data_IF_470114404599
#
_entry.id   IF_470114404599
#
_cell.length_a   1.000
_cell.length_b   1.000
_cell.length_c   1.000
_cell.angle_alpha   90.00
_cell.angle_beta   90.00
_cell.angle_gamma   90.00
#
_symmetry.space_group_name_H-M   'P 1'
#
loop_
_entity.id
_entity.type
_entity.pdbx_description
1 polymer ?
#
# COMPACT_ATOMS: atom_id res chain seq x y z
N UNK A 1 -48.07 -24.83 -21.30
CA UNK A 1 -47.80 -23.59 -20.28
C UNK A 1 -47.44 -22.44 -21.75
N UNK A 2 -48.63 -21.37 -20.85
CA UNK A 2 -48.37 -20.22 -22.49
C UNK A 2 -46.80 -19.68 -22.54
N UNK A 3 -46.71 -19.27 -23.96
CA UNK A 3 -45.45 -18.86 -24.28
C UNK A 3 -45.01 -17.29 -23.13
N UNK A 4 -45.77 -16.47 -22.60
CA UNK A 4 -45.84 -15.42 -22.21
C UNK A 4 -45.38 -15.72 -20.56
N UNK A 5 -45.88 -16.99 -20.02
CA UNK A 5 -45.20 -17.87 -19.07
C UNK A 5 -43.62 -18.18 -18.74
N UNK A 6 -43.69 -18.75 -20.45
CA UNK A 6 -42.16 -19.37 -20.49
C UNK A 6 -40.96 -18.06 -20.59
N UNK A 7 -41.51 -16.89 -20.94
CA UNK A 7 -40.43 -15.64 -20.85
C UNK A 7 -40.76 -15.12 -20.01
N UNK A 8 -41.50 -15.16 -18.90
CA UNK A 8 -41.27 -14.35 -17.62
C UNK A 8 -40.30 -15.39 -17.08
N UNK A 9 -40.60 -16.58 -16.72
CA UNK A 9 -39.72 -17.46 -15.99
C UNK A 9 -38.07 -16.83 -16.55
N UNK A 10 -37.83 -17.31 -17.91
CA UNK A 10 -36.50 -17.43 -18.21
C UNK A 10 -36.31 -15.60 -18.01
N UNK A 11 -36.78 -14.37 -17.95
CA UNK A 11 -35.88 -13.19 -17.12
C UNK A 11 -36.19 -13.32 -16.14
N UNK A 12 -36.69 -13.87 -15.24
CA UNK A 12 -36.85 -13.95 -13.71
C UNK A 12 -35.39 -14.81 -13.45
N UNK A 13 -35.22 -15.91 -14.49
CA UNK A 13 -34.24 -16.91 -13.91
C UNK A 13 -32.36 -15.79 -14.47
N UNK A 14 -32.55 -15.14 -15.80
CA UNK A 14 -31.95 -14.46 -15.72
C UNK A 14 -31.08 -13.33 -15.02
N UNK A 15 -32.38 -12.71 -14.27
CA UNK A 15 -32.24 -11.72 -13.18
C UNK A 15 -31.91 -12.45 -11.82
N UNK A 16 -31.96 -13.17 -11.44
CA UNK A 16 -31.40 -14.04 -10.34
C UNK A 16 -30.09 -15.02 -10.76
N UNK A 17 -29.59 -15.01 -11.53
CA UNK A 17 -28.10 -15.48 -12.27
C UNK A 17 -27.53 -14.49 -12.01
N UNK A 18 -27.92 -13.20 -12.45
CA UNK A 18 -27.05 -11.81 -12.89
C UNK A 18 -26.60 -11.30 -11.13
N UNK A 19 -28.14 -11.23 -10.40
CA UNK A 19 -27.75 -10.71 -9.13
C UNK A 19 -26.72 -11.99 -8.17
N UNK A 20 -26.98 -12.80 -8.78
CA UNK A 20 -26.15 -14.10 -8.03
C UNK A 20 -24.48 -13.28 -8.58
N UNK A 21 -24.48 -13.56 -9.74
CA UNK A 21 -23.02 -12.88 -9.76
C UNK A 21 -21.95 -11.92 -9.27
N UNK A 22 -22.96 -10.78 -9.27
CA UNK A 22 -22.86 -9.15 -8.95
C UNK A 22 -22.63 -9.43 -7.62
N UNK A 23 -23.27 -10.48 -6.59
CA UNK A 23 -23.48 -10.54 -4.98
C UNK A 23 -22.16 -11.23 -5.19
N UNK A 24 -21.52 -12.58 -5.68
CA UNK A 24 -20.84 -13.44 -5.97
C UNK A 24 -19.17 -11.72 -5.95
N UNK A 25 -19.07 -11.71 -7.52
CA UNK A 25 -18.42 -10.35 -7.26
C UNK A 25 -17.77 -9.02 -6.33
N UNK A 26 -18.97 -8.86 -5.54
CA UNK A 26 -19.34 -7.89 -4.75
C UNK A 26 -18.65 -9.03 -2.94
N UNK A 27 -18.74 -9.75 -3.05
CA UNK A 27 -18.17 -10.61 -1.64
C UNK A 27 -16.80 -10.09 -1.03
N UNK A 28 -16.02 -9.67 -2.12
CA UNK A 28 -15.17 -9.19 -1.23
C UNK A 28 -14.87 -8.14 -0.72
N UNK A 29 -15.85 -6.85 -1.41
CA UNK A 29 -16.06 -5.47 -0.65
C UNK A 29 -16.86 -5.61 0.67
N UNK A 30 -17.31 -6.29 1.05
CA UNK A 30 -18.88 -7.10 2.29
C UNK A 30 -17.78 -8.01 3.26
N UNK A 31 -16.73 -8.26 2.93
CA UNK A 31 -16.06 -9.43 3.86
C UNK A 31 -14.70 -8.98 4.76
N UNK A 32 -14.27 -7.81 4.16
CA UNK A 32 -13.56 -6.98 4.45
C UNK A 32 -13.55 -5.74 5.74
N UNK A 33 -14.66 -5.65 6.51
CA UNK A 33 -15.44 -5.26 7.32
C UNK A 33 -15.76 -5.78 8.70
N UNK A 34 -15.51 -6.69 8.76
CA UNK A 34 -15.41 -7.78 10.11
C UNK A 34 -14.23 -7.03 10.95
N UNK A 35 -13.82 -5.93 11.58
CA UNK A 35 -13.69 -5.53 12.42
C UNK A 35 -13.84 -6.10 14.04
N UNK A 36 -13.54 -7.30 14.23
CA UNK A 36 -13.23 -8.50 15.13
C UNK A 36 -11.96 -7.45 15.53
N UNK A 37 -11.63 -7.09 16.89
CA UNK A 37 -10.43 -7.10 17.53
C UNK A 37 -9.42 -8.41 17.40
N UNK A 38 -8.92 -7.90 15.43
CA UNK A 38 -7.72 -9.34 15.61
C UNK A 38 -6.99 -8.79 17.12
N UNK A 39 -6.69 -9.74 17.24
CA UNK A 39 -5.47 -9.87 19.13
C UNK A 39 -4.23 -9.46 17.58
N UNK A 40 -3.39 -8.38 18.30
CA UNK A 40 -2.15 -8.21 17.87
C UNK A 40 -1.31 -9.63 17.83
N UNK A 41 -0.56 -9.91 16.50
CA UNK A 41 0.37 -10.93 16.71
C UNK A 41 1.93 -10.39 17.11
N UNK A 42 3.16 -11.22 17.75
CA UNK A 42 4.20 -10.47 18.11
C UNK A 42 4.80 -11.76 17.04
N UNK A 43 6.00 -11.12 17.14
CA UNK A 43 7.05 -11.84 16.26
C UNK A 43 7.25 -12.83 17.17
N UNK A 44 7.59 -13.21 18.56
CA UNK A 44 7.02 -14.10 19.28
C UNK A 44 6.24 -15.11 18.97
N UNK A 45 4.67 -15.16 18.62
CA UNK A 45 4.06 -15.77 17.93
C UNK A 45 4.35 -16.85 17.14
N UNK A 46 5.13 -16.45 16.27
CA UNK A 46 5.64 -16.84 14.92
C UNK A 46 7.22 -17.75 14.89
N UNK A 47 7.58 -17.24 16.40
CA UNK A 47 9.05 -17.64 16.90
C UNK A 47 10.10 -16.98 15.84
N UNK A 48 10.15 -15.95 15.23
CA UNK A 48 10.69 -15.01 14.49
C UNK A 48 11.55 -13.91 16.07
N UNK A 49 12.77 -13.71 15.79
CA UNK A 49 13.60 -13.69 16.25
C UNK A 49 13.37 -11.48 16.80
N UNK A 50 13.38 -10.53 17.65
CA UNK A 50 12.77 -9.54 17.84
C UNK A 50 14.45 -8.83 15.96
N UNK A 51 14.11 -7.65 15.63
CA UNK A 51 15.30 -7.30 14.97
C UNK A 51 14.99 -5.50 15.15
N UNK A 52 16.14 -5.26 15.95
CA UNK A 52 16.05 -3.56 16.50
C UNK A 52 16.83 -3.45 15.64
N UNK A 53 16.64 -1.87 14.21
CA UNK A 53 17.70 -1.43 13.87
C UNK A 53 18.47 -0.42 14.69
N UNK A 54 19.76 -0.33 14.28
CA UNK A 54 20.84 0.70 15.18
C UNK A 54 21.01 2.43 14.39
N UNK A 55 20.22 2.19 12.92
CA UNK A 55 19.87 3.45 12.46
C UNK A 55 18.91 4.38 13.16
N UNK A 56 19.29 5.32 13.31
CA UNK A 56 18.27 7.02 13.43
C UNK A 56 18.60 8.47 12.56
N UNK A 57 18.37 8.53 11.67
CA UNK A 57 18.87 8.74 10.49
C UNK A 57 18.48 10.47 11.04
N UNK A 58 17.68 10.91 11.24
CA UNK A 58 16.96 12.21 11.85
C UNK A 58 17.37 12.82 13.28
N UNK A 59 18.19 11.57 13.86
CA UNK A 59 19.01 11.67 15.03
C UNK A 59 18.24 12.23 16.48
N UNK A 60 16.72 11.60 16.25
CA UNK A 60 15.97 12.26 17.37
C UNK A 60 16.08 11.18 18.42
N UNK A 61 16.69 10.22 18.82
CA UNK A 61 16.91 8.76 18.97
C UNK A 61 15.92 7.97 19.47
N UNK A 62 15.38 7.94 18.62
CA UNK A 62 14.28 6.40 18.26
C UNK A 62 14.77 6.02 16.90
N UNK A 63 14.80 4.27 17.06
CA UNK A 63 15.43 3.92 15.68
C UNK A 63 14.50 4.15 14.48
N UNK A 64 15.04 4.04 13.28
CA UNK A 64 14.56 4.01 11.78
C UNK A 64 13.24 3.40 12.18
N UNK A 65 13.40 2.36 12.34
CA UNK A 65 12.40 0.89 12.15
C UNK A 65 10.83 1.46 13.00
N UNK A 66 11.04 2.23 14.59
CA UNK A 66 10.26 1.57 15.23
C UNK A 66 9.24 3.39 14.62
N UNK A 67 10.31 4.62 13.87
CA UNK A 67 9.84 6.00 13.20
C UNK A 67 8.87 5.55 12.18
N UNK A 68 9.35 4.95 11.77
CA UNK A 68 8.96 4.48 10.33
C UNK A 68 7.01 3.56 10.70
N UNK A 69 7.29 2.60 11.51
CA UNK A 69 6.60 1.67 11.89
C UNK A 69 5.18 3.19 12.52
N UNK A 70 5.75 3.87 13.44
CA UNK A 70 4.55 5.09 14.11
C UNK A 70 4.10 6.28 13.28
N UNK A 71 4.81 6.32 11.97
CA UNK A 71 4.56 7.20 10.94
C UNK A 71 3.50 6.45 10.25
N UNK A 72 3.28 5.53 9.93
CA UNK A 72 2.90 4.36 8.65
C UNK A 72 1.48 4.55 10.22
N UNK A 73 1.63 4.08 11.01
CA UNK A 73 0.04 4.89 12.30
C UNK A 73 -0.58 5.66 12.51
N UNK A 74 0.25 6.79 12.38
CA UNK A 74 -0.28 8.41 12.44
C UNK A 74 -0.68 8.44 11.35
N UNK A 75 -0.33 8.40 9.91
CA UNK A 75 -0.83 8.28 8.65
C UNK A 75 -2.02 7.86 8.19
N UNK A 76 -2.63 6.81 8.81
CA UNK A 76 -3.25 5.44 9.11
C UNK A 76 -4.53 6.41 9.97
N UNK A 77 -4.46 6.87 11.37
CA UNK A 77 -5.03 7.69 12.37
C UNK A 77 -5.47 8.73 11.35
N UNK A 78 -5.15 9.31 10.76
CA UNK A 78 -5.86 10.78 9.73
C UNK A 78 -6.85 9.92 8.89
N UNK A 79 -7.04 9.13 8.74
CA UNK A 79 -7.87 8.13 7.59
C UNK A 79 -8.51 8.67 6.41
N UNK A 80 -7.25 9.25 5.63
CA UNK A 80 -7.71 9.35 4.51
C UNK A 80 -8.41 8.55 3.43
N UNK A 81 -9.17 9.46 2.46
CA UNK A 81 -10.22 9.28 1.32
C UNK A 81 -9.37 8.52 0.44
N UNK A 82 -9.48 7.38 -0.17
CA UNK A 82 -8.39 6.77 -1.09
C UNK A 82 -9.03 7.49 -2.36
N UNK A 83 -8.39 8.22 -2.52
CA UNK A 83 -8.67 8.83 -4.04
C UNK A 83 -7.19 9.74 -4.77
N UNK A 84 -6.74 9.19 -6.18
CA UNK A 84 -5.52 9.70 -7.05
C UNK A 84 -6.19 11.23 -6.98
N UNK A 85 -4.88 11.89 -6.49
CA UNK A 85 -4.69 13.62 -7.16
C UNK A 85 -3.34 13.96 -7.43
N UNK A 86 -3.31 14.93 -8.39
CA UNK A 86 -1.89 15.21 -8.60
C UNK A 86 -1.77 16.60 -7.34
N UNK A 87 -0.83 16.98 -7.00
CA UNK A 87 -0.63 17.84 -6.01
C UNK A 87 1.09 18.51 -6.65
N UNK A 88 0.90 19.94 -6.35
CA UNK A 88 1.79 20.49 -7.43
C UNK A 88 2.86 20.98 -6.35
N UNK A 89 2.68 20.41 -4.78
CA UNK A 89 3.73 20.38 -3.69
C UNK A 89 4.50 19.05 -3.60
N UNK A 90 3.70 17.66 -4.08
CA UNK A 90 4.09 16.52 -4.16
C UNK A 90 3.43 15.89 -3.20
N UNK A 91 3.22 16.05 -2.03
CA UNK A 91 2.54 15.86 -0.71
C UNK A 91 1.01 15.90 -0.76
N UNK A 92 0.18 14.90 -0.56
CA UNK A 92 -1.25 15.83 -0.15
C UNK A 92 -1.65 16.30 1.05
N UNK A 93 -2.12 17.69 0.38
CA UNK A 93 -2.14 18.55 1.49
C UNK A 93 -3.97 18.50 1.84
N UNK A 94 -4.67 17.40 1.55
CA UNK A 94 -5.95 17.78 1.84
C UNK A 94 -6.42 16.19 2.63
N UNK A 95 -7.68 15.32 2.57
CA UNK A 95 -7.96 14.59 3.20
C UNK A 95 -8.21 13.26 1.93
N UNK A 96 -7.55 13.46 0.88
CA UNK A 96 -7.47 12.57 0.47
C UNK A 96 -6.05 12.12 -0.31
N UNK A 97 -5.52 10.27 0.34
CA UNK A 97 -4.37 9.95 -0.08
C UNK A 97 -4.24 8.20 -1.39
N UNK A 98 -3.35 7.73 -1.41
CA UNK A 98 -3.26 6.69 -2.01
C UNK A 98 -2.20 5.72 -1.09
N UNK A 99 -1.82 4.58 -1.59
CA UNK A 99 -1.32 3.52 -0.98
C UNK A 99 0.27 4.26 -0.92
N UNK A 100 1.10 4.45 -1.83
CA UNK A 100 2.30 5.24 -1.79
C UNK A 100 2.17 6.13 -0.74
N UNK A 101 1.56 7.00 -0.67
CA UNK A 101 1.25 8.33 0.33
C UNK A 101 1.82 7.86 1.72
N UNK A 102 0.99 6.59 2.10
CA UNK A 102 1.15 6.02 3.56
C UNK A 102 2.69 5.59 3.63
N UNK A 103 3.49 4.82 2.49
CA UNK A 103 4.85 4.45 2.53
C UNK A 103 5.42 5.78 2.58
N UNK A 104 5.17 6.99 1.85
CA UNK A 104 6.17 7.95 1.62
C UNK A 104 6.35 8.97 3.26
N UNK A 105 4.82 8.93 3.67
CA UNK A 105 4.68 9.70 5.11
C UNK A 105 5.61 8.52 5.87
N UNK A 106 5.42 7.39 6.34
CA UNK A 106 5.86 6.85 7.40
C UNK A 106 7.57 7.12 7.47
N UNK A 107 8.23 6.79 5.85
CA UNK A 107 9.79 6.99 5.65
C UNK A 107 10.02 8.11 5.92
N UNK A 108 9.24 9.58 5.93
CA UNK A 108 9.13 10.67 6.21
C UNK A 108 9.62 11.00 7.73
N UNK A 109 8.93 10.19 9.06
CA UNK A 109 9.09 10.26 9.86
C UNK A 109 10.35 9.96 10.59
N UNK A 110 11.08 9.19 9.52
CA UNK A 110 12.41 8.63 9.98
C UNK A 110 13.28 9.73 9.49
N UNK A 111 13.11 10.70 8.69
CA UNK A 111 13.76 11.47 8.09
C UNK A 111 14.19 11.14 6.69
N UNK A 112 13.71 10.60 5.86
CA UNK A 112 13.49 9.78 4.52
C UNK A 112 12.21 10.62 3.95
N UNK A 113 12.94 11.19 2.54
CA UNK A 113 11.94 12.20 1.78
C UNK A 113 11.98 11.34 0.48
N UNK A 114 10.89 10.62 0.29
CA UNK A 114 10.91 10.06 -0.76
C UNK A 114 10.82 10.77 -2.20
N UNK A 115 10.00 11.96 -1.76
CA UNK A 115 9.92 12.58 -3.06
C UNK A 115 11.40 13.02 -3.23
N UNK A 116 11.96 13.73 -2.57
CA UNK A 116 13.68 14.18 -3.00
C UNK A 116 14.69 12.87 -3.36
N UNK A 117 14.66 11.57 -2.42
CA UNK A 117 14.93 10.75 -3.07
C UNK A 117 14.83 9.70 -4.21
N UNK A 118 13.64 9.48 -4.58
CA UNK A 118 13.16 8.91 -5.88
C UNK A 118 13.49 9.87 -7.13
N UNK A 119 13.33 11.30 -6.65
CA UNK A 119 14.00 12.14 -7.83
C UNK A 119 15.36 12.43 -8.05
N UNK A 120 16.54 11.71 -7.29
CA UNK A 120 18.01 12.16 -7.07
C UNK A 120 18.43 10.77 -7.90
N UNK A 121 17.82 9.57 -7.89
CA UNK A 121 17.55 8.45 -8.36
C UNK A 121 17.06 8.12 -9.56
N UNK A 122 16.17 8.73 -10.28
CA UNK A 122 15.32 9.04 -11.53
C UNK A 122 17.04 9.75 -11.81
N UNK A 123 17.24 10.81 -11.65
CA UNK A 123 18.26 11.98 -12.18
C UNK A 123 19.46 11.15 -12.45
N UNK A 124 19.72 9.97 -11.65
CA UNK A 124 21.02 9.13 -11.87
C UNK A 124 21.09 7.66 -12.66
N UNK A 125 19.94 7.50 -12.70
CA UNK A 125 19.70 6.35 -13.71
C UNK A 125 17.87 6.08 -14.13
N UNK A 126 17.78 7.23 -15.05
CA UNK A 126 16.51 7.83 -15.69
C UNK A 126 16.30 6.07 -16.70
N UNK A 127 17.49 5.55 -17.30
CA UNK A 127 17.15 4.23 -18.39
C UNK A 127 15.91 3.24 -17.24
N UNK A 128 16.12 3.43 -16.04
CA UNK A 128 15.83 2.13 -15.35
C UNK A 128 14.08 2.41 -15.23
N UNK A 129 13.96 3.62 -15.07
CA UNK A 129 12.53 3.97 -14.94
C UNK A 129 11.68 4.30 -15.96
N UNK A 130 10.55 3.51 -16.31
CA UNK A 130 9.68 3.90 -17.13
C UNK A 130 8.75 5.27 -17.54
N UNK A 131 9.49 5.86 -17.71
CA UNK A 131 9.31 7.56 -17.53
C UNK A 131 9.88 8.26 -18.38
N UNK A 132 8.63 9.13 -19.49
CA UNK A 132 9.17 9.40 -20.41
C UNK A 132 9.85 11.26 -20.05
N UNK A 133 8.98 11.80 -18.97
CA UNK A 133 9.12 13.15 -18.73
C UNK A 133 9.53 12.92 -17.10
N UNK A 134 10.65 13.03 -16.29
CA UNK A 134 10.41 13.04 -14.79
C UNK A 134 9.89 14.27 -14.08
N UNK A 135 8.96 13.98 -13.20
CA UNK A 135 8.54 15.09 -12.22
C UNK A 135 8.13 14.56 -10.91
N UNK A 136 8.88 15.76 -9.91
CA UNK A 136 9.05 15.19 -9.15
C UNK A 136 8.01 15.12 -8.05
N UNK A 137 6.87 15.74 -7.94
CA UNK A 137 5.46 15.87 -7.58
C UNK A 137 4.83 14.72 -7.74
N UNK A 138 5.17 13.50 -8.78
CA UNK A 138 4.20 12.67 -8.86
C UNK A 138 5.11 11.45 -9.64
N UNK A 139 6.32 11.27 -9.15
CA UNK A 139 7.32 10.10 -9.17
C UNK A 139 7.11 9.67 -8.44
N UNK A 140 7.63 9.69 -6.99
CA UNK A 140 7.53 9.08 -6.06
C UNK A 140 6.38 8.28 -5.39
N UNK A 141 4.87 8.93 -6.31
CA UNK A 141 4.00 8.12 -5.87
C UNK A 141 3.07 7.11 -6.72
N UNK A 142 4.09 6.56 -7.39
CA UNK A 142 4.11 5.62 -8.68
C UNK A 142 4.63 4.26 -8.26
N UNK A 143 3.95 3.49 -8.15
CA UNK A 143 4.24 2.27 -7.62
C UNK A 143 5.88 1.50 -8.22
N UNK A 144 5.43 1.83 -9.28
CA UNK A 144 6.38 1.29 -10.89
C UNK A 144 7.75 1.93 -10.05
N UNK A 145 7.62 3.20 -9.68
CA UNK A 145 9.15 4.17 -9.64
C UNK A 145 9.83 3.44 -8.66
N UNK A 146 8.89 3.32 -7.24
CA UNK A 146 8.63 3.35 -6.16
C UNK A 146 10.34 1.53 -6.26
N UNK A 147 9.28 0.92 -6.95
CA UNK A 147 9.72 -0.75 -7.14
C UNK A 147 11.02 -0.52 -7.79
N UNK A 148 11.66 0.31 -8.46
CA UNK A 148 12.74 0.56 -9.24
C UNK A 148 13.72 0.90 -7.88
N UNK A 149 13.24 2.19 -7.75
CA UNK A 149 13.88 3.05 -6.12
C UNK A 149 14.47 1.91 -5.53
N UNK A 150 13.58 1.08 -4.64
CA UNK A 150 13.73 0.12 -3.75
C UNK A 150 14.70 -1.23 -4.26
N UNK A 151 14.48 -1.49 -5.69
CA UNK A 151 15.58 -2.45 -5.74
C UNK A 151 16.83 -2.06 -6.01
N UNK A 152 16.88 -0.91 -5.96
CA UNK A 152 18.96 0.01 -6.24
C UNK A 152 19.09 0.52 -4.74
N UNK A 153 18.13 0.94 -4.15
CA UNK A 153 18.09 1.11 -2.53
C UNK A 153 17.94 -0.01 -1.36
N UNK A 154 17.20 -0.71 -1.02
CA UNK A 154 16.46 -1.42 -0.12
C UNK A 154 17.49 -3.01 -0.09
N UNK A 155 17.21 -3.99 0.96
CA UNK A 155 17.97 -5.21 0.74
C UNK A 155 16.92 -6.23 0.64
N UNK A 156 16.95 -6.33 -1.01
CA UNK A 156 16.03 -7.77 -1.18
C UNK A 156 15.34 -9.04 0.23
N UNK A 157 14.74 -8.77 0.44
CA UNK A 157 14.23 -9.94 1.12
C UNK A 157 13.60 -11.31 -0.06
N UNK A 158 13.38 -12.59 0.48
CA UNK A 158 12.65 -13.65 0.09
C UNK A 158 11.22 -13.04 0.08
N UNK A 159 10.50 -13.19 -1.46
CA UNK A 159 9.27 -13.63 -1.57
C UNK A 159 8.82 -15.49 -1.11
N UNK A 160 9.47 -16.05 -0.47
CA UNK A 160 8.70 -17.14 -0.13
C UNK A 160 8.13 -17.67 1.18
N UNK A 161 6.75 -17.34 1.10
CA UNK A 161 5.86 -16.37 2.17
C UNK A 161 5.64 -18.15 2.94
N UNK A 162 6.09 -19.19 3.20
CA UNK A 162 6.66 -20.56 4.13
C UNK A 162 8.06 -20.38 4.59
N UNK A 163 8.91 -19.54 4.07
CA UNK A 163 9.92 -19.14 5.22
C UNK A 163 10.00 -18.04 6.41
N UNK A 164 9.37 -18.35 6.78
CA UNK A 164 8.89 -17.19 8.11
C UNK A 164 9.83 -16.47 8.76
N UNK A 165 10.68 -17.33 8.93
CA UNK A 165 12.37 -16.67 9.66
C UNK A 165 12.51 -15.38 8.90
N UNK A 166 12.40 -15.18 7.67
CA UNK A 166 12.73 -14.29 6.65
C UNK A 166 12.04 -13.00 6.97
N UNK A 167 11.23 -13.20 7.12
CA UNK A 167 10.17 -12.11 7.36
C UNK A 167 10.19 -11.56 8.84
N UNK A 168 10.92 -10.54 8.84
CA UNK A 168 11.95 -9.55 9.83
C UNK A 168 11.28 -8.29 9.52
N UNK A 169 10.46 -7.89 10.79
CA UNK A 169 9.68 -6.59 10.65
C UNK A 169 9.93 -5.85 12.05
#
# INVERSE_FOLDING_TARGET
MSKKKIIISAVILILLVTAGCIAWRCRYYFIGTSSAPVQAKENKDFGIADFHSSVDKDGDGIDDQTDILQGARDYIATKPVYKSKYYSTGYPDDQYGVCTDLVANALRSAGYDLMELVDEDINAHLQDYDIEEPDINIDFRRVNNLKVYFAHTAIPLTTDIYDISQWQG
#
